data_IF_036915259951
#
_entry.id   IF_036915259951
#
_cell.length_a   1.000
_cell.length_b   1.000
_cell.length_c   1.000
_cell.angle_alpha   90.00
_cell.angle_beta   90.00
_cell.angle_gamma   90.00
#
_symmetry.space_group_name_H-M   'P 1'
#
loop_
_entity.id
_entity.type
_entity.pdbx_description
1 polymer ?
#
# COMPACT_ATOMS: atom_id res chain seq x y z
N UNK A 1 -12.82 52.63 -15.58
CA UNK A 1 -11.75 52.52 -14.40
C UNK A 1 -13.06 52.12 -13.26
N UNK A 2 -13.05 51.02 -12.50
CA UNK A 2 -13.74 50.58 -11.58
C UNK A 2 -12.90 49.66 -11.11
N UNK A 3 -12.66 49.71 -9.13
CA UNK A 3 -12.19 49.58 -8.32
C UNK A 3 -12.38 48.35 -8.00
N UNK A 4 -11.23 47.12 -8.19
CA UNK A 4 -11.20 46.05 -7.20
C UNK A 4 -10.30 45.85 -6.15
N UNK A 5 -11.45 45.62 -5.33
CA UNK A 5 -11.01 45.98 -3.51
C UNK A 5 -10.15 44.53 -3.24
N UNK A 6 -8.75 44.84 -3.03
CA UNK A 6 -7.92 43.52 -2.15
C UNK A 6 -9.02 43.66 -1.02
N UNK A 7 -9.14 41.97 -1.15
CA UNK A 7 -9.23 41.23 0.19
C UNK A 7 -8.09 41.33 1.16
N UNK A 8 -8.19 41.50 2.19
CA UNK A 8 -6.76 41.24 3.02
C UNK A 8 -6.82 39.95 3.41
N UNK A 9 -6.21 39.24 2.87
CA UNK A 9 -5.18 38.08 3.88
C UNK A 9 -4.70 38.42 5.23
N UNK A 10 -5.41 37.94 5.93
CA UNK A 10 -5.05 38.58 7.57
C UNK A 10 -3.64 37.38 7.73
N UNK A 11 -2.11 37.86 7.79
CA UNK A 11 -1.26 37.46 7.98
C UNK A 11 -1.43 36.67 9.20
N UNK A 12 -1.55 35.57 9.48
CA UNK A 12 -1.55 34.37 10.53
C UNK A 12 -0.36 34.76 11.45
N UNK A 13 0.21 35.94 12.26
CA UNK A 13 1.72 35.64 13.34
C UNK A 13 1.15 34.67 13.69
N UNK A 14 2.54 33.91 13.62
CA UNK A 14 2.86 33.00 14.33
C UNK A 14 3.83 32.74 15.24
N UNK A 15 4.24 33.92 15.33
CA UNK A 15 5.52 34.84 16.24
C UNK A 15 5.41 33.69 17.62
N UNK A 16 4.35 33.48 18.66
CA UNK A 16 4.18 32.94 19.30
C UNK A 16 4.87 31.47 19.52
N UNK A 17 4.91 30.84 18.22
CA UNK A 17 5.35 29.07 17.96
C UNK A 17 6.84 29.47 17.99
N UNK A 18 7.99 30.36 18.78
CA UNK A 18 9.23 29.83 18.43
C UNK A 18 9.84 29.23 19.73
N UNK A 19 9.32 28.71 20.42
CA UNK A 19 9.53 28.14 21.63
C UNK A 19 8.98 26.16 20.94
N UNK A 20 9.49 25.82 20.54
CA UNK A 20 9.29 24.32 19.44
C UNK A 20 10.24 23.18 20.72
N UNK A 21 9.69 22.09 20.92
CA UNK A 21 10.39 21.14 21.68
C UNK A 21 11.94 21.05 20.81
N UNK A 22 12.94 20.82 21.39
CA UNK A 22 14.42 20.78 20.71
C UNK A 22 14.14 19.18 20.31
N UNK A 23 13.16 18.23 20.88
CA UNK A 23 14.21 17.21 20.97
C UNK A 23 12.98 16.66 19.54
N UNK A 24 11.65 17.45 19.16
CA UNK A 24 11.10 16.91 18.24
C UNK A 24 11.85 17.32 16.97
N UNK A 25 12.57 18.48 16.84
CA UNK A 25 13.66 18.89 15.79
C UNK A 25 14.53 18.39 15.34
N UNK A 26 15.38 17.78 16.72
CA UNK A 26 16.27 16.83 16.66
C UNK A 26 16.37 15.22 16.07
N UNK A 27 15.02 15.01 16.15
CA UNK A 27 15.04 13.92 15.71
C UNK A 27 14.57 13.18 14.17
N UNK A 28 13.96 15.09 13.51
CA UNK A 28 14.09 15.01 12.35
C UNK A 28 15.30 14.96 11.53
N UNK A 29 15.97 15.81 11.88
CA UNK A 29 17.38 16.54 11.54
C UNK A 29 18.42 15.22 11.87
N UNK A 30 18.27 14.22 12.55
CA UNK A 30 18.99 12.93 12.75
C UNK A 30 18.53 12.32 11.81
N UNK A 31 17.17 12.09 11.71
CA UNK A 31 16.23 11.09 10.33
C UNK A 31 16.42 11.63 9.40
N UNK A 32 16.95 12.93 8.92
CA UNK A 32 17.40 13.22 7.35
C UNK A 32 18.49 12.68 7.25
N UNK A 33 19.61 12.97 8.51
CA UNK A 33 21.10 12.70 8.43
C UNK A 33 21.17 11.08 7.55
N UNK A 34 20.32 10.41 8.57
CA UNK A 34 20.80 9.38 8.05
C UNK A 34 20.04 8.48 6.88
N UNK A 35 18.61 9.18 7.05
CA UNK A 35 18.36 8.93 5.13
C UNK A 35 18.86 9.02 4.24
N UNK A 36 19.59 10.71 4.24
CA UNK A 36 20.08 10.92 3.09
C UNK A 36 22.06 9.77 3.19
N UNK A 37 22.46 9.51 4.19
CA UNK A 37 23.29 8.70 4.11
C UNK A 37 23.32 7.20 3.53
N UNK A 38 21.52 6.91 3.85
CA UNK A 38 21.64 5.60 3.06
C UNK A 38 20.44 5.00 2.23
N UNK A 39 20.70 5.93 0.90
CA UNK A 39 19.65 6.25 0.01
C UNK A 39 19.98 5.29 -0.69
N UNK A 40 18.71 4.25 -0.87
CA UNK A 40 18.68 3.09 -2.11
C UNK A 40 18.37 3.30 -3.09
N UNK A 41 18.11 4.40 -3.72
CA UNK A 41 17.76 4.50 -4.94
C UNK A 41 18.24 4.49 -6.16
N UNK A 42 19.49 4.61 -5.87
CA UNK A 42 21.09 4.06 -6.99
C UNK A 42 20.83 2.43 -7.03
N UNK A 43 20.95 1.79 -5.72
CA UNK A 43 20.50 0.33 -6.02
C UNK A 43 19.65 -0.34 -6.57
N UNK A 44 18.02 0.48 -6.37
CA UNK A 44 17.12 0.14 -6.38
C UNK A 44 16.80 0.40 -8.52
N UNK A 45 17.53 1.56 -8.67
CA UNK A 45 17.63 1.74 -10.02
C UNK A 45 18.26 1.07 -10.71
N UNK A 46 19.75 0.52 -10.66
CA UNK A 46 21.03 -0.44 -11.28
C UNK A 46 19.88 -1.43 -11.54
N UNK A 47 18.99 -2.56 -10.38
CA UNK A 47 18.16 -3.75 -10.23
C UNK A 47 17.77 -3.24 -11.21
N UNK A 48 16.58 -2.69 -11.33
CA UNK A 48 15.41 -2.70 -12.59
C UNK A 48 16.16 -2.61 -13.73
N UNK A 49 16.94 -1.85 -14.05
CA UNK A 49 17.90 -1.85 -15.58
C UNK A 49 18.02 -2.82 -15.54
N UNK A 50 19.04 -3.67 -14.45
CA UNK A 50 19.57 -5.41 -14.98
C UNK A 50 18.57 -6.46 -14.75
N UNK A 51 17.12 -5.62 -14.90
CA UNK A 51 16.28 -6.78 -14.51
C UNK A 51 15.76 -7.87 -15.95
N UNK A 52 15.95 -9.20 -16.03
CA UNK A 52 15.26 -9.60 -17.18
C UNK A 52 14.40 -10.98 -16.57
N UNK A 53 13.38 -10.80 -17.11
CA UNK A 53 12.25 -11.92 -16.47
C UNK A 53 12.32 -13.18 -17.21
N UNK A 54 13.41 -13.45 -18.66
CA UNK A 54 13.64 -14.72 -18.84
C UNK A 54 14.54 -15.55 -18.00
N UNK A 55 15.49 -14.54 -17.36
CA UNK A 55 16.07 -15.25 -16.20
C UNK A 55 16.05 -15.62 -14.75
N UNK A 56 15.02 -14.38 -14.14
CA UNK A 56 14.28 -14.18 -13.73
C UNK A 56 13.01 -15.34 -12.73
N UNK A 57 12.32 -15.47 -14.04
CA UNK A 57 11.44 -16.27 -13.92
C UNK A 57 11.26 -17.32 -13.19
N UNK A 58 12.15 -18.34 -12.99
CA UNK A 58 12.94 -19.68 -12.63
C UNK A 58 12.78 -19.36 -11.32
N UNK A 59 12.83 -17.93 -10.22
CA UNK A 59 12.71 -18.19 -9.19
C UNK A 59 12.02 -17.96 -8.07
N UNK A 60 11.82 -18.01 -6.91
CA UNK A 60 10.65 -17.19 -6.30
C UNK A 60 11.26 -16.10 -6.01
N UNK A 61 10.21 -14.84 -6.10
CA UNK A 61 10.99 -13.37 -5.57
C UNK A 61 10.21 -13.35 -4.47
N UNK A 62 9.61 -14.24 -3.46
CA UNK A 62 9.48 -14.04 -2.01
C UNK A 62 9.09 -15.39 -1.52
N UNK A 63 8.79 -14.96 -0.28
CA UNK A 63 8.14 -16.92 0.44
C UNK A 63 7.09 -17.06 0.07
N UNK A 64 6.90 -18.70 -0.52
CA UNK A 64 5.94 -19.40 -1.41
C UNK A 64 4.73 -18.62 -0.68
N UNK A 65 4.86 -18.25 0.71
CA UNK A 65 3.31 -17.79 1.15
C UNK A 65 2.45 -16.34 0.74
N UNK A 66 3.62 -16.10 -0.18
CA UNK A 66 3.41 -14.53 -0.40
C UNK A 66 3.00 -14.90 -1.76
N UNK A 67 2.07 -15.53 -2.24
CA UNK A 67 1.78 -15.90 -3.87
C UNK A 67 0.07 -16.45 -3.96
N UNK A 68 -0.38 -15.84 -5.07
CA UNK A 68 -1.65 -16.18 -5.48
C UNK A 68 -2.31 -17.38 -5.28
N UNK A 69 -3.39 -17.67 -4.42
CA UNK A 69 -3.80 -18.70 -4.75
C UNK A 69 -3.20 -19.82 -3.61
N UNK A 70 -1.80 -19.09 -2.38
CA UNK A 70 -1.24 -19.80 -1.60
C UNK A 70 -2.45 -20.84 -0.75
N UNK A 71 -1.92 -22.54 -0.38
CA UNK A 71 -2.75 -22.78 0.51
C UNK A 71 -4.25 -23.27 -0.08
N UNK A 72 -4.49 -23.03 -1.55
CA UNK A 72 -5.92 -23.61 -2.10
C UNK A 72 -5.59 -24.74 -3.00
N UNK A 73 -6.28 -25.62 -3.09
CA UNK A 73 -6.53 -26.66 -3.75
C UNK A 73 -5.62 -26.59 -5.05
N UNK A 74 -6.11 -25.29 -5.63
CA UNK A 74 -5.45 -25.24 -6.90
C UNK A 74 -3.58 -25.19 -7.28
N UNK A 75 -3.40 -23.97 -5.94
CA UNK A 75 -2.15 -24.08 -5.74
C UNK A 75 -1.29 -25.15 -5.37
N UNK A 76 -2.10 -26.08 -5.23
CA UNK A 76 -1.65 -27.40 -4.58
C UNK A 76 -1.19 -28.39 -5.90
N UNK A 77 -2.24 -28.21 -6.78
CA UNK A 77 -1.91 -29.41 -7.61
C UNK A 77 -1.32 -28.22 -8.87
N UNK A 78 -0.90 -27.33 -9.09
CA UNK A 78 0.04 -25.95 -10.13
C UNK A 78 1.26 -26.93 -9.84
N UNK A 79 2.05 -27.23 -10.80
CA UNK A 79 3.16 -27.39 -11.36
C UNK A 79 3.96 -26.42 -10.71
N UNK A 80 5.72 -26.74 -10.50
CA UNK A 80 6.72 -25.64 -10.02
C UNK A 80 6.54 -24.44 -10.56
N UNK A 81 6.53 -24.19 -11.70
CA UNK A 81 6.20 -22.83 -12.57
C UNK A 81 5.23 -22.35 -12.83
N UNK A 82 4.45 -23.14 -12.65
CA UNK A 82 2.94 -22.03 -12.07
C UNK A 82 2.90 -21.83 -11.21
N UNK A 83 3.02 -22.11 -9.69
CA UNK A 83 3.33 -21.33 -8.55
C UNK A 83 4.79 -20.33 -8.57
N UNK A 84 5.49 -20.11 -9.27
CA UNK A 84 6.55 -19.34 -9.21
C UNK A 84 5.87 -18.07 -9.88
N UNK A 85 5.33 -18.32 -11.36
CA UNK A 85 4.29 -17.05 -11.92
C UNK A 85 3.03 -16.75 -10.85
N UNK A 86 2.06 -16.81 -10.12
CA UNK A 86 1.68 -16.87 -9.04
C UNK A 86 2.36 -15.91 -7.76
N UNK A 87 3.56 -16.34 -7.45
CA UNK A 87 4.44 -15.66 -6.99
C UNK A 87 4.46 -14.67 -7.47
N UNK A 88 5.32 -14.13 -8.74
CA UNK A 88 5.29 -12.96 -9.42
C UNK A 88 4.39 -12.24 -9.85
N UNK A 89 3.28 -12.24 -9.80
CA UNK A 89 2.02 -11.86 -9.99
C UNK A 89 1.47 -11.20 -9.10
N UNK A 90 1.67 -11.84 -7.15
CA UNK A 90 1.36 -11.25 -6.22
C UNK A 90 2.27 -10.28 -5.88
N UNK A 91 3.37 -10.34 -5.84
CA UNK A 91 4.71 -9.19 -6.02
C UNK A 91 4.19 -8.14 -6.69
N UNK A 92 3.97 -8.53 -8.08
CA UNK A 92 3.43 -7.35 -8.97
C UNK A 92 1.72 -6.78 -8.35
N UNK A 93 1.36 -7.17 -7.87
CA UNK A 93 -0.06 -7.06 -7.10
C UNK A 93 -0.12 -6.26 -5.98
N UNK A 94 1.00 -6.51 -5.21
CA UNK A 94 1.34 -5.61 -4.20
C UNK A 94 2.29 -4.19 -4.19
N UNK A 95 2.99 -4.47 -5.46
CA UNK A 95 3.84 -3.16 -5.84
C UNK A 95 3.41 -2.10 -6.71
N UNK A 96 2.37 -2.76 -7.44
CA UNK A 96 1.22 -1.50 -8.23
C UNK A 96 0.12 -0.71 -7.24
N UNK A 97 -0.05 -1.74 -5.39
CA UNK A 97 -0.81 -0.93 -4.76
C UNK A 97 0.02 0.28 -4.10
N UNK A 98 1.45 -0.15 -3.59
CA UNK A 98 3.09 0.78 -3.29
C UNK A 98 2.59 2.06 -4.00
N UNK A 99 2.92 1.65 -5.48
CA UNK A 99 3.12 2.61 -6.40
C UNK A 99 2.20 4.17 -6.41
N UNK A 100 0.77 3.80 -6.79
CA UNK A 100 -0.44 4.23 -6.24
C UNK A 100 -0.48 4.94 -4.80
N UNK A 101 0.26 4.32 -4.04
CA UNK A 101 0.10 4.76 -2.04
C UNK A 101 1.45 6.58 -2.13
N UNK A 102 2.39 6.03 -2.80
CA UNK A 102 3.50 6.69 -3.37
C UNK A 102 3.43 8.00 -4.39
N UNK A 103 2.30 7.67 -5.38
CA UNK A 103 1.92 9.11 -5.57
C UNK A 103 1.10 9.92 -4.90
N UNK A 104 0.25 9.50 -4.18
CA UNK A 104 -0.19 10.54 -2.99
C UNK A 104 0.43 10.69 -2.12
N UNK A 105 1.59 10.25 -1.50
CA UNK A 105 2.83 10.50 -0.58
C UNK A 105 3.40 11.96 -0.87
N UNK A 106 3.83 11.41 -2.58
CA UNK A 106 4.46 12.70 -3.38
C UNK A 106 3.84 13.80 -2.97
N UNK A 107 2.72 14.03 -3.22
CA UNK A 107 1.36 15.94 -3.39
C UNK A 107 1.12 15.83 -1.53
N UNK A 108 1.44 14.73 -1.07
CA UNK A 108 1.05 15.59 0.46
C UNK A 108 2.27 15.76 0.98
N UNK A 109 3.20 15.30 0.64
CA UNK A 109 4.88 15.93 1.17
C UNK A 109 5.11 17.00 0.43
N UNK A 110 4.89 17.46 -0.25
CA UNK A 110 4.84 18.97 -0.74
C UNK A 110 3.46 19.71 -0.31
N UNK A 111 2.55 19.26 0.07
CA UNK A 111 1.66 19.90 0.55
C UNK A 111 1.95 20.42 2.46
N UNK A 112 2.48 19.29 3.08
CA UNK A 112 2.86 19.57 4.31
C UNK A 112 4.41 20.63 4.26
N UNK A 113 4.67 20.04 3.80
CA UNK A 113 6.46 20.55 3.29
C UNK A 113 6.31 22.52 3.47
N UNK A 114 5.20 22.80 2.19
CA UNK A 114 4.63 24.11 2.07
C UNK A 114 3.92 24.53 3.09
N UNK A 115 3.39 23.71 4.09
CA UNK A 115 2.58 24.51 5.21
C UNK A 115 3.48 24.83 6.71
N UNK A 116 4.81 23.55 6.64
CA UNK A 116 6.16 24.37 7.75
C UNK A 116 6.87 25.02 7.31
N UNK A 117 7.21 25.19 6.20
CA UNK A 117 8.21 26.29 5.55
C UNK A 117 7.60 27.61 6.01
N UNK A 118 6.53 27.64 5.85
CA UNK A 118 5.32 29.02 6.01
C UNK A 118 5.36 29.48 7.36
N UNK A 119 5.62 28.24 8.40
CA UNK A 119 5.36 28.63 10.04
C UNK A 119 7.15 28.70 10.12
N UNK A 120 8.01 28.85 9.49
CA UNK A 120 9.44 29.00 9.64
C UNK A 120 10.04 27.54 10.43
N UNK A 121 11.60 27.35 10.79
CA UNK A 121 12.43 26.41 11.68
C UNK A 121 11.53 25.07 11.56
N UNK A 122 11.48 24.35 10.45
CA UNK A 122 11.16 23.28 9.92
C UNK A 122 12.18 23.04 9.09
N UNK A 123 13.25 23.31 8.63
CA UNK A 123 13.90 23.62 7.49
C UNK A 123 13.86 21.93 7.10
N UNK A 124 14.65 21.30 8.12
CA UNK A 124 15.39 19.85 7.90
C UNK A 124 14.15 18.99 7.77
N UNK A 125 13.12 19.16 8.10
CA UNK A 125 11.37 18.55 7.89
C UNK A 125 11.23 18.93 6.04
N UNK A 126 11.40 19.61 6.05
CA UNK A 126 11.15 20.31 4.58
C UNK A 126 12.07 19.34 3.60
N UNK A 127 13.41 19.53 4.26
CA UNK A 127 14.16 18.62 3.85
C UNK A 127 14.21 17.35 3.19
N UNK A 128 13.54 16.58 4.89
CA UNK A 128 13.53 14.94 4.99
C UNK A 128 12.45 14.99 3.83
N UNK A 129 11.10 15.56 3.88
CA UNK A 129 9.63 15.44 2.93
C UNK A 129 10.38 15.39 1.13
N UNK A 130 11.17 16.33 1.25
CA UNK A 130 11.05 16.81 -0.04
C UNK A 130 12.67 15.22 -0.95
N UNK A 131 13.47 15.11 -0.07
CA UNK A 131 14.42 14.01 -0.42
C UNK A 131 13.14 12.33 -0.47
N UNK A 132 12.59 12.29 0.58
CA UNK A 132 11.49 11.19 0.76
C UNK A 132 10.38 11.10 -0.73
N UNK A 133 10.28 12.26 -1.29
CA UNK A 133 9.52 12.81 -2.48
C UNK A 133 10.54 11.81 -3.67
N UNK A 134 11.18 12.37 -3.74
CA UNK A 134 12.69 11.74 -4.68
C UNK A 134 12.81 10.31 -4.60
N UNK A 135 13.10 9.75 -3.41
CA UNK A 135 13.06 8.08 -3.72
C UNK A 135 11.46 7.84 -4.43
N UNK A 136 10.78 8.27 -3.63
CA UNK A 136 9.49 7.47 -4.20
C UNK A 136 9.24 7.91 -5.56
N UNK A 137 9.56 8.34 -6.25
CA UNK A 137 9.73 8.81 -7.87
C UNK A 137 10.64 7.43 -8.42
N UNK A 138 11.56 6.88 -7.64
CA UNK A 138 12.30 5.87 -8.17
C UNK A 138 11.30 4.42 -7.83
N UNK A 139 11.28 4.63 -6.64
CA UNK A 139 10.08 3.35 -6.53
C UNK A 139 9.02 3.08 -7.36
N UNK A 140 8.37 4.40 -8.07
CA UNK A 140 7.06 3.84 -8.46
C UNK A 140 7.83 3.16 -10.39
N UNK A 141 8.52 4.20 -10.64
CA UNK A 141 9.76 3.66 -11.64
C UNK A 141 9.96 2.16 -11.39
N UNK A 142 10.76 1.40 -10.80
CA UNK A 142 10.97 0.41 -10.61
C UNK A 142 10.12 -0.61 -10.50
N UNK A 143 8.83 -0.48 -10.06
CA UNK A 143 7.97 -1.26 -10.02
C UNK A 143 7.22 -0.92 -10.85
N UNK A 144 6.54 -0.03 -11.58
CA UNK A 144 5.71 0.00 -12.81
C UNK A 144 6.72 -0.49 -13.94
N UNK A 145 7.90 -0.56 -14.34
CA UNK A 145 8.75 -0.92 -15.15
C UNK A 145 8.58 -2.39 -15.61
N UNK A 146 9.03 -3.00 -13.83
CA UNK A 146 9.24 -4.44 -13.45
C UNK A 146 8.02 -4.97 -13.95
N UNK A 147 6.64 -4.70 -13.23
CA UNK A 147 5.69 -5.02 -14.03
C UNK A 147 4.78 -5.04 -15.10
N UNK A 148 5.46 -3.97 -16.71
CA UNK A 148 5.22 -3.80 -17.75
C UNK A 148 6.17 -5.18 -18.39
N UNK A 149 7.31 -5.66 -17.77
CA UNK A 149 8.11 -6.25 -18.61
C UNK A 149 7.66 -7.76 -18.04
N UNK A 150 7.02 -8.03 -16.99
CA UNK A 150 6.62 -9.37 -16.35
C UNK A 150 5.14 -9.57 -16.94
N UNK A 151 4.38 -8.97 -17.39
CA UNK A 151 2.97 -8.82 -17.81
C UNK A 151 3.51 -9.01 -19.42
N UNK A 152 4.67 -8.53 -20.01
CA UNK A 152 4.53 -8.71 -21.37
C UNK A 152 5.33 -10.50 -21.46
N UNK A 153 5.66 -10.62 -20.50
CA UNK A 153 6.62 -12.21 -20.41
C UNK A 153 5.31 -13.44 -20.36
N UNK A 154 4.17 -12.90 -19.35
CA UNK A 154 3.55 -13.85 -19.06
C UNK A 154 2.15 -13.87 -20.40
N UNK A 155 1.62 -12.79 -20.30
CA UNK A 155 0.59 -12.89 -21.45
C UNK A 155 0.66 -12.70 -22.71
N UNK A 156 2.05 -11.68 -22.92
CA UNK A 156 2.23 -11.72 -24.42
C UNK A 156 1.87 -10.01 -24.75
N UNK A 157 2.20 -9.33 -25.83
CA UNK A 157 2.07 -7.96 -26.14
C UNK A 157 0.78 -7.97 -26.63
N UNK A 158 0.28 -7.08 -26.16
CA UNK A 158 -1.28 -6.31 -25.82
C UNK A 158 -1.69 -6.15 -27.31
N UNK A 159 -1.47 -5.71 -28.52
CA UNK A 159 -1.90 -6.05 -30.01
C UNK A 159 -2.80 -7.25 -30.59
N UNK A 160 -2.52 -8.44 -29.61
CA UNK A 160 -3.24 -9.54 -30.84
C UNK A 160 -4.86 -9.96 -29.76
N UNK A 161 -6.35 -9.19 -30.24
CA UNK A 161 -7.30 -9.30 -29.74
C UNK A 161 -7.54 -9.95 -28.59
N UNK A 162 -8.17 -8.56 -27.80
CA UNK A 162 -9.59 -8.21 -26.93
C UNK A 162 -9.47 -9.43 -25.77
N UNK A 163 -9.48 -9.15 -24.97
CA UNK A 163 -9.91 -9.99 -23.44
C UNK A 163 -10.33 -8.68 -22.38
N UNK A 164 -11.48 -8.49 -22.49
CA UNK A 164 -12.22 -6.97 -21.64
C UNK A 164 -11.48 -7.69 -20.14
N UNK A 165 -11.65 -9.03 -19.79
CA UNK A 165 -11.09 -9.49 -18.63
C UNK A 165 -9.38 -9.13 -18.63
N UNK A 166 -8.54 -9.32 -19.49
CA UNK A 166 -7.26 -8.94 -19.35
C UNK A 166 -6.97 -7.05 -19.39
N UNK A 167 -8.13 -6.22 -19.93
CA UNK A 167 -8.05 -5.16 -19.28
C UNK A 167 -8.36 -4.71 -18.38
N UNK A 168 -9.47 -5.29 -18.02
CA UNK A 168 -10.33 -4.69 -16.13
C UNK A 168 -9.09 -5.48 -15.27
N UNK A 169 -8.18 -7.21 -15.47
CA UNK A 169 -6.88 -6.90 -14.63
C UNK A 169 -5.84 -6.51 -14.46
N UNK A 170 -5.82 -6.03 -15.64
CA UNK A 170 -4.99 -4.60 -15.25
C UNK A 170 -5.28 -3.56 -14.77
N UNK A 171 -6.62 -2.91 -14.96
CA UNK A 171 -6.69 -1.56 -14.52
C UNK A 171 -7.10 -2.32 -12.90
N UNK A 172 -7.55 -3.70 -12.68
CA UNK A 172 -7.83 -3.43 -11.31
C UNK A 172 -6.17 -4.18 -10.52
N UNK A 173 -5.30 -4.66 -11.02
CA UNK A 173 -4.13 -4.10 -10.67
C UNK A 173 -3.35 -3.21 -10.58
N UNK A 174 -3.25 -2.01 -11.46
CA UNK A 174 -3.18 -0.72 -12.09
C UNK A 174 -3.68 0.34 -10.93
N UNK A 175 -4.93 0.37 -10.54
CA UNK A 175 -5.79 1.24 -10.05
C UNK A 175 -5.60 1.11 -8.65
N UNK A 176 -5.07 -0.11 -8.14
CA UNK A 176 -4.57 -0.51 -6.24
C UNK A 176 -5.67 -0.14 -5.04
N UNK A 177 -5.48 0.02 -4.55
CA UNK A 177 -6.44 0.18 -3.09
C UNK A 177 -7.23 1.75 -3.36
N UNK A 178 -6.17 2.36 -3.56
CA UNK A 178 -6.82 4.00 -3.65
C UNK A 178 -7.98 4.07 -3.92
N UNK A 179 -8.25 3.73 -5.10
CA UNK A 179 -10.24 3.50 -5.56
C UNK A 179 -11.13 3.28 -3.67
N UNK A 180 -10.26 2.47 -3.11
CA UNK A 180 -11.30 2.30 -1.32
C UNK A 180 -10.73 3.13 -0.79
N UNK A 181 -10.22 4.11 -0.81
CA UNK A 181 -10.03 5.36 0.55
C UNK A 181 -11.03 5.77 0.35
N UNK A 182 -11.90 5.66 -0.80
CA UNK A 182 -13.56 6.84 -0.61
C UNK A 182 -13.52 6.94 -1.68
N UNK A 183 -14.68 7.63 -2.44
CA UNK A 183 -15.41 8.30 -3.60
C UNK A 183 -14.22 9.39 -4.33
N UNK A 184 -13.79 9.51 -5.31
CA UNK A 184 -13.11 10.30 -6.20
C UNK A 184 -13.52 12.23 -5.25
N UNK A 185 -14.63 12.00 -5.04
CA UNK A 185 -15.00 13.55 -4.24
C UNK A 185 -14.38 13.31 -2.92
N UNK A 186 -14.77 12.41 -2.38
CA UNK A 186 -14.18 12.26 -0.76
C UNK A 186 -12.20 12.37 -0.84
N UNK A 187 -12.05 12.00 -1.48
CA UNK A 187 -10.45 12.51 -2.12
C UNK A 187 -9.68 13.78 -2.50
N UNK A 188 -10.51 14.20 -3.35
CA UNK A 188 -10.23 15.58 -3.72
C UNK A 188 -11.00 16.71 -2.57
N UNK A 189 -11.80 16.51 -1.52
CA UNK A 189 -12.26 17.28 -0.67
C UNK A 189 -11.07 17.09 0.50
N UNK A 190 -10.59 15.63 0.54
CA UNK A 190 -9.33 15.74 2.02
C UNK A 190 -8.08 16.20 1.36
N UNK A 191 -7.70 16.36 0.41
CA UNK A 191 -6.48 16.99 -0.69
C UNK A 191 -6.68 17.86 0.23
N UNK A 192 -8.13 19.05 -0.60
CA UNK A 192 -8.33 20.50 -0.72
C UNK A 192 -7.91 20.80 1.26
N UNK A 193 -8.41 19.65 2.18
CA UNK A 193 -8.42 20.24 3.60
C UNK A 193 -6.76 20.27 4.06
N UNK A 194 -5.90 19.20 3.64
CA UNK A 194 -4.87 18.84 4.58
C UNK A 194 -3.70 19.73 3.92
N UNK A 195 -3.83 20.74 3.59
CA UNK A 195 -2.87 21.99 3.73
C UNK A 195 -3.28 22.94 4.53
N UNK A 196 -4.80 22.75 4.88
CA UNK A 196 -5.22 24.45 5.67
C UNK A 196 -4.73 24.40 6.99
N UNK A 197 -4.66 23.53 7.42
CA UNK A 197 -3.95 24.02 8.68
C UNK A 197 -2.39 23.10 9.29
N UNK A 198 -1.65 23.69 10.18
CA UNK A 198 -0.16 22.39 10.38
C UNK A 198 -0.86 21.28 11.27
N UNK A 199 -2.01 21.39 12.05
CA UNK A 199 -2.61 20.01 12.45
C UNK A 199 -2.93 19.09 11.62
N UNK A 200 -3.92 19.28 10.11
CA UNK A 200 -4.13 18.40 9.37
C UNK A 200 -2.91 18.20 8.65
N UNK A 201 -1.86 18.91 8.33
CA UNK A 201 -0.62 18.98 7.30
C UNK A 201 -0.44 17.67 7.99
N UNK A 202 0.43 17.72 9.44
CA UNK A 202 0.92 16.75 10.77
C UNK A 202 -0.08 14.93 10.57
N UNK A 203 -1.46 15.58 10.46
CA UNK A 203 -2.65 14.35 10.73
C UNK A 203 -2.76 13.10 9.06
N UNK A 204 -2.47 14.03 8.07
CA UNK A 204 -2.13 12.85 7.19
C UNK A 204 -1.09 11.79 7.28
N UNK A 205 -0.29 12.32 7.83
CA UNK A 205 1.15 11.52 8.31
C UNK A 205 0.14 9.62 9.28
N UNK A 206 -0.63 9.96 9.89
CA UNK A 206 -1.92 9.37 10.50
C UNK A 206 -2.43 7.91 9.06
N UNK A 207 -2.54 8.77 8.44
CA UNK A 207 -3.55 7.92 7.16
C UNK A 207 -2.49 7.47 6.90
N UNK A 208 -1.17 7.51 6.27
CA UNK A 208 0.01 7.09 5.70
C UNK A 208 0.55 6.20 6.57
N UNK A 209 0.87 6.16 7.56
CA UNK A 209 1.54 5.43 8.53
C UNK A 209 0.42 4.05 8.53
N UNK A 210 -1.09 3.66 7.97
CA UNK A 210 -1.96 3.11 7.99
C UNK A 210 -1.27 2.33 7.05
N UNK A 211 -0.99 2.56 5.45
CA UNK A 211 -0.57 2.03 4.24
C UNK A 211 1.09 1.48 4.52
N UNK A 212 2.11 2.16 5.17
CA UNK A 212 3.35 2.39 5.43
C UNK A 212 3.18 0.35 6.23
N UNK A 213 2.50 0.40 7.31
CA UNK A 213 2.58 -0.59 8.41
C UNK A 213 1.96 -1.56 7.76
N UNK A 214 0.76 -1.83 6.97
CA UNK A 214 0.49 -2.64 6.03
C UNK A 214 1.26 -2.78 5.01
N UNK A 215 1.92 -2.76 4.48
CA UNK A 215 3.01 -2.73 3.73
C UNK A 215 4.44 -3.65 4.44
N UNK A 216 4.63 -3.17 5.64
CA UNK A 216 5.94 -3.51 6.43
C UNK A 216 5.70 -5.07 6.67
N UNK A 217 4.09 -4.84 6.90
CA UNK A 217 3.65 -6.77 7.48
C UNK A 217 4.19 -7.71 6.53
N UNK A 218 4.19 -7.54 5.04
CA UNK A 218 4.53 -8.43 4.31
C UNK A 218 6.27 -8.36 3.56
N UNK A 219 6.77 -7.31 3.77
CA UNK A 219 7.75 -6.52 3.38
C UNK A 219 9.35 -7.23 3.89
N UNK A 220 8.70 -7.19 5.86
CA UNK A 220 9.70 -8.24 6.38
C UNK A 220 10.01 -9.62 5.78
N UNK A 221 9.02 -10.08 5.64
CA UNK A 221 8.88 -11.29 5.01
C UNK A 221 10.24 -11.34 3.40
N UNK A 222 9.87 -10.82 2.80
CA UNK A 222 10.75 -10.60 1.67
C UNK A 222 12.10 -10.15 2.09
N UNK A 223 12.75 -9.54 3.12
CA UNK A 223 13.91 -9.21 3.63
C UNK A 223 14.07 -10.28 4.13
N UNK A 224 13.55 -11.02 4.85
CA UNK A 224 13.96 -12.58 5.70
C UNK A 224 14.60 -13.31 4.34
N UNK A 225 13.63 -13.75 3.42
CA UNK A 225 13.49 -14.21 2.15
C UNK A 225 15.20 -13.67 1.44
N UNK A 226 15.27 -12.67 1.18
CA UNK A 226 16.93 -12.22 0.28
C UNK A 226 17.65 -12.79 1.53
N UNK A 227 17.49 -12.66 2.85
CA UNK A 227 18.55 -12.23 3.57
C UNK A 227 18.99 -13.77 3.66
N UNK A 228 18.21 -14.99 3.41
CA UNK A 228 18.65 -16.40 3.30
C UNK A 228 19.13 -16.67 2.27
N UNK A 229 18.84 -16.50 0.96
CA UNK A 229 19.56 -16.63 -0.57
C UNK A 229 20.88 -15.99 0.01
N UNK A 230 21.08 -14.82 0.47
CA UNK A 230 22.56 -14.18 0.57
C UNK A 230 23.07 -15.06 1.35
N UNK A 231 22.69 -15.44 2.63
CA UNK A 231 23.68 -16.11 3.44
C UNK A 231 23.59 -17.87 2.91
N UNK A 232 23.05 -18.07 2.16
CA UNK A 232 23.67 -19.66 1.13
C UNK A 232 24.00 -19.61 -0.09
N UNK A 233 24.81 -18.48 -0.40
CA UNK A 233 24.95 -17.82 -1.67
C UNK A 233 24.03 -18.07 -2.98
N UNK A 234 23.40 -18.03 -2.51
CA UNK A 234 21.87 -18.66 -3.79
C UNK A 234 21.66 -17.57 -4.29
N UNK A 235 21.58 -17.66 -5.86
CA UNK A 235 20.65 -16.23 -6.70
C UNK A 235 19.78 -15.00 -5.90
N UNK A 236 19.56 -14.36 -5.91
CA UNK A 236 18.76 -13.62 -4.89
C UNK A 236 18.11 -12.77 -6.48
N UNK A 237 16.61 -12.73 -6.80
CA UNK A 237 16.12 -12.43 -7.53
C UNK A 237 15.90 -10.79 -7.57
N UNK A 238 16.01 -9.86 -8.59
CA UNK A 238 15.81 -8.77 -8.64
C UNK A 238 15.13 -8.01 -7.81
N UNK A 239 13.73 -8.59 -8.01
CA UNK A 239 12.61 -8.06 -7.59
C UNK A 239 12.72 -8.14 -5.67
N UNK A 240 13.36 -9.76 -5.34
CA UNK A 240 13.59 -9.69 -4.00
C UNK A 240 14.37 -8.72 -3.46
N UNK A 241 15.63 -8.28 -3.87
CA UNK A 241 16.40 -7.14 -3.94
C UNK A 241 15.84 -5.85 -3.58
N UNK A 242 15.22 -6.00 -4.65
CA UNK A 242 14.44 -4.17 -4.56
C UNK A 242 13.72 -4.14 -3.44
N UNK A 243 12.46 -5.40 -3.20
CA UNK A 243 11.87 -5.24 -1.90
C UNK A 243 12.73 -5.26 -0.64
N UNK A 244 13.64 -5.35 -0.59
CA UNK A 244 14.50 -5.75 0.32
C UNK A 244 15.39 -4.00 0.47
N UNK A 245 15.63 -2.86 -0.32
CA UNK A 245 16.28 -2.14 -0.30
C UNK A 245 15.10 -0.59 -0.21
N UNK A 246 13.88 -1.02 -0.83
CA UNK A 246 12.60 -0.38 -0.16
C UNK A 246 12.19 -0.19 1.15
N UNK A 247 12.55 -1.54 1.72
CA UNK A 247 11.79 -1.58 2.94
C UNK A 247 13.19 -0.50 3.96
N UNK A 248 14.44 -0.79 3.51
CA UNK A 248 14.99 0.22 4.34
C UNK A 248 14.95 1.68 4.29
N UNK A 249 14.43 2.08 3.12
CA UNK A 249 14.09 4.03 2.18
C UNK A 249 12.69 4.26 3.11
N UNK A 250 11.58 3.06 3.14
CA UNK A 250 10.45 2.65 3.91
C UNK A 250 10.50 2.80 5.69
N UNK A 251 11.63 2.57 6.19
CA UNK A 251 11.88 2.47 7.49
C UNK A 251 12.12 3.82 7.87
N UNK A 252 12.75 4.73 7.28
CA UNK A 252 12.75 5.80 7.50
C UNK A 252 11.29 7.01 7.60
N UNK A 253 10.79 6.68 6.63
CA UNK A 253 9.23 7.25 5.65
C UNK A 253 8.51 6.90 6.98
N UNK A 254 8.83 5.71 7.84
CA UNK A 254 7.53 5.18 9.12
C UNK A 254 7.85 6.33 9.87
N UNK A 255 9.30 6.27 10.67
CA UNK A 255 9.79 7.07 11.54
C UNK A 255 9.13 8.44 11.27
N UNK A 256 9.47 9.29 10.01
CA UNK A 256 8.46 10.45 10.49
C UNK A 256 7.52 10.74 10.05
N UNK A 257 6.66 9.63 9.54
CA UNK A 257 4.92 9.57 9.50
C UNK A 257 4.43 9.39 11.32
N UNK A 258 5.55 8.15 11.83
CA UNK A 258 4.99 8.33 13.31
C UNK A 258 5.36 9.24 13.90
N UNK A 259 6.35 10.69 13.57
CA UNK A 259 6.51 11.24 14.23
C UNK A 259 6.07 12.59 14.34
N UNK A 260 5.30 13.19 13.02
CA UNK A 260 4.40 13.85 12.76
C UNK A 260 2.90 13.36 12.83
N UNK A 261 2.58 12.57 12.86
CA UNK A 261 0.78 11.56 13.25
C UNK A 261 1.06 12.02 14.71
N UNK A 262 1.77 11.91 15.73
CA UNK A 262 1.69 11.51 17.21
C UNK A 262 2.00 12.34 17.69
N UNK A 263 3.52 12.97 17.50
CA UNK A 263 4.42 14.02 18.37
C UNK A 263 3.68 15.28 17.87
N UNK A 264 4.27 15.86 16.34
CA UNK A 264 4.20 17.07 16.16
C UNK A 264 3.28 18.03 16.22
N UNK A 265 1.89 17.49 15.78
CA UNK A 265 0.86 18.44 15.82
C UNK A 265 0.64 18.59 17.33
N UNK A 266 1.08 17.99 18.24
CA UNK A 266 0.96 18.49 20.14
C UNK A 266 2.11 20.20 19.85
N UNK A 267 2.45 20.33 19.01
CA UNK A 267 3.16 22.15 19.42
C UNK A 267 2.53 22.72 18.95
N UNK A 268 1.11 22.58 18.23
CA UNK A 268 0.19 23.16 17.67
C UNK A 268 -1.27 23.73 18.44
N UNK A 269 -1.41 24.45 18.29
CA UNK A 269 -3.46 24.79 18.58
C UNK A 269 -3.79 23.44 18.96
N UNK A 270 -4.87 22.73 19.73
CA UNK A 270 -5.52 21.91 19.75
C UNK A 270 -6.36 21.97 19.20
N UNK A 271 -6.77 20.68 18.31
CA UNK A 271 -7.62 20.65 17.09
C UNK A 271 -9.17 21.09 17.65
N UNK A 272 -9.63 21.95 16.21
CA UNK A 272 -10.72 22.26 16.75
C UNK A 272 -12.04 20.74 16.45
N UNK A 273 -12.85 21.36 16.74
CA UNK A 273 -14.30 19.77 16.15
C UNK A 273 -14.11 19.81 14.83
N UNK A 274 -14.22 20.54 13.98
CA UNK A 274 -13.95 20.27 12.41
C UNK A 274 -12.71 19.51 11.74
N UNK A 275 -11.41 19.79 12.72
CA UNK A 275 -10.30 18.54 12.33
C UNK A 275 -10.53 17.78 13.06
N UNK A 276 -10.70 17.60 13.94
CA UNK A 276 -11.07 16.20 14.75
C UNK A 276 -12.25 15.23 13.83
N UNK A 277 -13.01 15.89 13.65
CA UNK A 277 -14.26 15.45 12.90
C UNK A 277 -13.51 14.73 11.61
N UNK A 278 -13.09 15.51 11.07
CA UNK A 278 -12.23 14.90 9.32
C UNK A 278 -11.61 13.57 9.62
N UNK A 279 -10.22 13.77 10.66
CA UNK A 279 -9.22 13.03 10.74
C UNK A 279 -10.28 11.71 11.36
N UNK A 280 -11.35 11.50 12.24
CA UNK A 280 -11.62 10.60 12.31
C UNK A 280 -12.71 9.98 11.54
N UNK A 281 -12.98 10.41 10.80
CA UNK A 281 -14.08 10.21 9.17
C UNK A 281 -12.87 9.12 8.27
N UNK A 282 -11.70 9.78 8.29
CA UNK A 282 -11.02 9.20 7.36
C UNK A 282 -10.63 7.78 8.03
N UNK A 283 -10.09 7.75 9.44
CA UNK A 283 -9.65 6.66 10.02
C UNK A 283 -10.93 5.88 9.88
N UNK A 284 -12.12 6.19 10.36
CA UNK A 284 -13.08 5.41 10.47
C UNK A 284 -13.56 4.85 8.99
N UNK A 285 -13.46 5.58 7.39
CA UNK A 285 -13.36 4.74 6.64
C UNK A 285 -12.52 3.82 6.11
N UNK A 286 -11.37 4.44 6.51
CA UNK A 286 -10.29 3.53 6.18
C UNK A 286 -10.63 1.62 7.04
N UNK A 287 -11.22 2.12 7.83
CA UNK A 287 -11.66 0.33 8.53
C UNK A 287 -12.43 -0.22 7.83
N UNK A 288 -13.35 0.58 7.37
CA UNK A 288 -14.70 0.07 6.31
C UNK A 288 -14.23 -0.76 4.98
N UNK A 289 -13.98 0.18 4.49
CA UNK A 289 -13.32 -0.03 3.22
C UNK A 289 -11.90 -0.51 2.71
N UNK A 290 -10.88 -0.38 3.43
CA UNK A 290 -9.72 -0.46 3.61
C UNK A 290 -9.40 -1.84 4.59
N UNK A 291 -9.36 -1.64 5.98
CA UNK A 291 -8.46 -2.56 6.31
C UNK A 291 -9.24 -3.81 6.71
N UNK A 292 -10.27 -4.04 6.55
CA UNK A 292 -11.80 -4.76 7.02
C UNK A 292 -11.86 -6.17 6.18
N UNK A 293 -11.05 -6.01 5.41
CA UNK A 293 -11.12 -7.37 4.40
C UNK A 293 -10.61 -8.39 4.83
N UNK A 294 -11.24 -9.73 4.56
CA UNK A 294 -10.00 -10.81 4.55
C UNK A 294 -9.79 -11.57 2.95
N UNK A 295 -8.75 -11.81 2.54
CA UNK A 295 -8.68 -12.85 1.19
C UNK A 295 -8.02 -13.83 1.66
N UNK A 296 -8.53 -15.22 1.11
CA UNK A 296 -8.43 -16.28 0.77
C UNK A 296 -7.29 -16.78 -0.42
N UNK A 297 -7.40 -15.41 -1.49
CA UNK A 297 -6.88 -16.14 -2.68
C UNK A 297 -5.59 -15.07 -3.00
N UNK A 298 -5.40 -14.32 -1.68
CA UNK A 298 -4.54 -13.12 -1.67
C UNK A 298 -3.73 -12.86 -0.23
N UNK A 299 -2.83 -14.28 0.50
CA UNK A 299 -2.70 -13.75 1.46
C UNK A 299 -1.79 -12.91 2.10
N UNK A 300 -2.70 -12.09 2.81
CA UNK A 300 -2.06 -11.09 3.72
C UNK A 300 -2.27 -9.63 2.77
N UNK A 301 -2.93 -9.84 1.91
CA UNK A 301 -3.70 -8.62 1.51
C UNK A 301 -5.02 -8.40 2.02
N UNK A 302 -5.02 -7.14 2.43
CA UNK A 302 -6.57 -6.58 3.46
C UNK A 302 -7.52 -5.87 2.23
N UNK A 303 -7.59 -7.30 1.00
CA UNK A 303 -8.65 -7.23 -0.13
C UNK A 303 -9.02 -8.14 -0.18
N UNK A 304 -10.94 -7.65 -1.03
CA UNK A 304 -12.17 -8.72 -0.47
C UNK A 304 -11.71 -9.18 -1.84
N UNK A 305 -11.75 -11.01 -1.76
CA UNK A 305 -11.65 -12.30 -3.07
C UNK A 305 -12.02 -11.46 -4.38
N UNK A 306 -13.60 -10.77 -4.14
CA UNK A 306 -14.26 -10.35 -5.52
C UNK A 306 -13.36 -9.74 -6.61
N UNK A 307 -12.33 -8.81 -5.86
CA UNK A 307 -11.34 -8.44 -7.12
C UNK A 307 -10.59 -9.03 -7.51
N UNK A 308 -9.97 -10.04 -7.04
CA UNK A 308 -9.07 -10.99 -7.59
C UNK A 308 -9.77 -11.99 -8.83
N UNK A 309 -11.53 -12.31 -8.43
CA UNK A 309 -12.10 -13.27 -9.53
C UNK A 309 -11.42 -12.94 -11.10
N UNK A 310 -12.14 -11.91 -11.85
CA UNK A 310 -11.54 -11.40 -12.88
C UNK A 310 -9.54 -11.39 -13.02
N UNK A 311 -9.03 -11.50 -12.36
CA UNK A 311 -7.09 -11.51 -12.51
C UNK A 311 -7.25 -12.84 -12.52
N UNK A 312 -7.84 -14.09 -11.56
CA UNK A 312 -7.79 -15.34 -11.96
C UNK A 312 -7.81 -15.92 -12.88
N UNK A 313 -9.31 -15.46 -13.35
CA UNK A 313 -10.16 -15.89 -14.64
C UNK A 313 -8.97 -15.87 -15.63
N UNK A 314 -8.42 -14.66 -16.18
CA UNK A 314 -7.33 -14.29 -17.01
C UNK A 314 -6.34 -15.19 -16.90
N UNK A 315 -5.56 -15.23 -15.80
CA UNK A 315 -4.47 -15.86 -15.34
C UNK A 315 -4.55 -17.85 -15.96
N UNK A 316 -6.22 -18.07 -15.66
CA UNK A 316 -6.32 -19.53 -15.37
C UNK A 316 -6.37 -19.64 -17.02
N UNK A 317 -6.90 -18.65 -18.00
CA UNK A 317 -7.37 -18.81 -19.17
C UNK A 317 -6.17 -18.09 -20.03
N UNK A 318 -5.15 -18.35 -19.65
CA UNK A 318 -3.97 -17.72 -20.35
C UNK A 318 -2.90 -19.29 -20.60
N UNK A 319 -1.93 -19.18 -21.63
CA UNK A 319 -0.79 -20.04 -21.66
C UNK A 319 0.37 -20.80 -20.42
N UNK A 320 -0.27 -19.91 -19.46
CA UNK A 320 -0.17 -20.42 -18.41
C UNK A 320 -0.69 -21.35 -17.31
N UNK A 321 -1.74 -21.66 -17.57
CA UNK A 321 -2.61 -23.19 -17.30
C UNK A 321 -3.40 -23.33 -18.25
N UNK A 322 -3.92 -22.41 -19.12
CA UNK A 322 -4.76 -23.09 -20.79
C UNK A 322 -5.74 -23.84 -19.91
N UNK A 323 -6.29 -23.03 -18.86
CA UNK A 323 -8.15 -24.00 -18.92
C UNK A 323 -9.02 -23.20 -19.70
N UNK A 324 -10.12 -24.07 -20.10
CA UNK A 324 -11.02 -23.93 -20.24
C UNK A 324 -12.30 -22.48 -19.52
N UNK A 325 -13.01 -22.24 -19.39
CA UNK A 325 -13.94 -20.76 -19.26
C UNK A 325 -14.41 -21.99 -17.98
N UNK A 326 -14.80 -23.52 -18.30
CA UNK A 326 -15.57 -23.68 -17.54
C UNK A 326 -14.91 -24.30 -16.54
N UNK A 327 -13.46 -25.06 -16.79
CA UNK A 327 -12.81 -25.35 -15.72
C UNK A 327 -11.78 -24.13 -15.01
N UNK A 328 -11.90 -22.93 -15.34
CA UNK A 328 -11.44 -21.75 -15.11
C UNK A 328 -12.39 -21.20 -13.84
N UNK A 329 -13.79 -21.44 -14.05
CA UNK A 329 -14.78 -20.89 -13.10
C UNK A 329 -14.93 -21.87 -11.97
N UNK A 330 -15.22 -23.48 -12.00
CA UNK A 330 -15.15 -24.08 -11.30
C UNK A 330 -13.28 -23.98 -10.38
N UNK A 331 -12.64 -23.89 -10.67
CA UNK A 331 -11.34 -23.41 -9.92
C UNK A 331 -11.39 -22.05 -9.01
N UNK A 332 -12.17 -21.15 -9.67
CA UNK A 332 -12.18 -20.02 -8.73
C UNK A 332 -13.07 -20.32 -8.29
N UNK A 333 -14.67 -21.10 -7.93
CA UNK A 333 -15.12 -20.94 -7.05
C UNK A 333 -14.56 -22.19 -5.88
N UNK A 334 -13.98 -23.12 -6.57
CA UNK A 334 -13.10 -24.33 -5.11
C UNK A 334 -12.34 -23.19 -4.68
N UNK A 335 -11.34 -22.19 -4.96
CA UNK A 335 -10.49 -21.74 -4.17
C UNK A 335 -10.98 -20.74 -3.75
N UNK A 336 -12.18 -19.72 -4.20
CA UNK A 336 -12.57 -18.45 -3.66
C UNK A 336 -14.13 -18.75 -2.55
N UNK A 337 -14.39 -19.65 -2.54
CA UNK A 337 -15.89 -20.34 -1.82
C UNK A 337 -15.54 -21.24 -0.90
N UNK A 338 -14.31 -22.08 -0.60
CA UNK A 338 -14.29 -22.66 0.38
C UNK A 338 -13.34 -22.20 1.01
N UNK A 339 -13.31 -22.98 2.50
CA UNK A 339 -12.42 -22.59 3.57
C UNK A 339 -11.34 -23.44 3.33
N UNK A 340 -9.69 -23.19 3.49
CA UNK A 340 -8.77 -23.27 2.90
C UNK A 340 -7.25 -22.67 3.72
N UNK A 341 -6.14 -23.63 3.80
CA UNK A 341 -4.86 -22.53 3.91
C UNK A 341 -4.72 -21.22 4.13
N UNK A 342 -4.70 -20.80 3.22
CA UNK A 342 -4.50 -19.20 2.83
C UNK A 342 -5.20 -18.10 3.85
N UNK A 343 -6.59 -18.45 4.13
CA UNK A 343 -7.36 -17.82 4.59
C UNK A 343 -7.05 -17.70 5.83
N UNK A 344 -6.71 -19.32 6.69
CA UNK A 344 -5.99 -18.91 8.30
C UNK A 344 -4.65 -17.64 8.30
N UNK A 345 -3.45 -18.00 6.85
CA UNK A 345 -2.10 -17.13 6.62
C UNK A 345 -2.86 -15.65 6.67
N UNK A 346 -4.04 -15.31 5.91
CA UNK A 346 -4.38 -14.03 6.01
C UNK A 346 -4.82 -13.16 7.21
N UNK A 347 -5.71 -13.83 8.29
CA UNK A 347 -6.09 -13.70 9.50
C UNK A 347 -4.70 -13.55 10.35
N UNK A 348 -3.66 -14.60 10.60
CA UNK A 348 -2.62 -13.92 11.19
C UNK A 348 -1.84 -12.88 10.56
N UNK A 349 -1.85 -12.69 9.27
CA UNK A 349 -1.01 -11.03 8.51
C UNK A 349 -2.16 -9.90 9.42
N UNK A 350 -3.41 -9.96 9.34
CA UNK A 350 -4.49 -9.04 9.43
C UNK A 350 -4.60 -8.63 11.17
N UNK A 351 -4.78 -9.51 11.91
CA UNK A 351 -4.55 -9.86 13.22
C UNK A 351 -3.10 -9.31 13.61
N UNK A 352 -1.80 -9.48 13.04
CA UNK A 352 -0.77 -8.11 13.76
C UNK A 352 -0.95 -6.81 12.97
N UNK A 353 -1.47 -6.98 12.16
CA UNK A 353 -1.75 -5.46 11.14
C UNK A 353 -2.87 -4.95 12.95
N UNK A 354 -3.28 -5.50 13.10
CA UNK A 354 -4.95 -4.83 14.06
C UNK A 354 -3.81 -4.23 15.31
N UNK A 355 -3.08 -5.57 15.87
CA UNK A 355 -2.35 -5.03 16.75
C UNK A 355 -1.45 -4.05 17.08
N UNK A 356 -0.46 -4.09 15.87
CA UNK A 356 0.22 -2.88 15.45
C UNK A 356 -0.77 -1.60 15.71
N UNK A 357 -2.09 -0.87 14.68
CA UNK A 357 -2.59 -0.34 14.57
C UNK A 357 -3.02 0.35 15.92
N UNK A 358 -3.72 -0.51 16.53
CA UNK A 358 -4.02 -0.40 18.00
C UNK A 358 -3.21 0.54 18.68
N UNK A 359 -2.28 -0.52 18.92
CA UNK A 359 -0.77 0.00 19.55
C UNK A 359 -0.45 1.63 18.88
N UNK A 360 -0.21 2.05 17.66
CA UNK A 360 -0.42 3.47 17.46
C UNK A 360 -1.23 4.40 17.73
N UNK A 361 -2.86 4.10 17.47
CA UNK A 361 -3.33 4.87 17.29
C UNK A 361 -4.52 5.29 18.85
N UNK A 362 -3.61 4.13 19.76
CA UNK A 362 -4.06 4.24 21.28
C UNK A 362 -3.86 5.43 21.65
N UNK A 363 -2.42 6.13 21.41
CA UNK A 363 -1.54 7.63 22.07
C UNK A 363 -2.10 8.80 21.53
N UNK A 364 -3.30 8.29 20.46
CA UNK A 364 -3.83 9.88 19.87
C UNK A 364 -4.75 10.41 20.56
N UNK A 365 -4.56 11.29 21.07
CA UNK A 365 -5.64 12.01 22.00
C UNK A 365 -7.46 12.53 21.57
N UNK A 366 -7.23 12.91 20.78
CA UNK A 366 -8.42 13.20 19.93
C UNK A 366 -9.35 12.03 19.12
N UNK A 367 -9.10 10.78 19.18
CA UNK A 367 -9.68 9.85 18.54
C UNK A 367 -11.07 9.42 19.25
N UNK A 368 -11.85 9.13 18.39
CA UNK A 368 -12.96 8.58 18.39
C UNK A 368 -12.93 7.22 19.23
N UNK A 369 -13.28 6.44 20.13
CA UNK A 369 -13.26 5.08 20.63
C UNK A 369 -12.69 4.26 19.58
N UNK A 370 -13.97 4.10 18.98
CA UNK A 370 -13.86 2.95 17.49
C UNK A 370 -12.82 3.16 16.36
N UNK A 371 -12.17 4.28 16.81
CA UNK A 371 -10.68 4.84 15.98
C UNK A 371 -9.65 4.25 16.73
N UNK A 372 -9.62 4.19 17.84
CA UNK A 372 -8.46 3.93 18.95
C UNK A 372 -8.84 2.43 19.30
N UNK A 373 -9.85 1.88 19.25
CA UNK A 373 -10.04 0.25 19.73
C UNK A 373 -9.68 -0.41 18.12
N UNK A 374 -9.94 0.30 16.85
CA UNK A 374 -9.84 -0.33 15.61
C UNK A 374 -11.00 -1.63 15.37
N UNK A 375 -12.29 -0.66 15.90
CA UNK A 375 -13.25 -1.82 16.31
C UNK A 375 -14.03 -2.41 15.12
N UNK A 376 -14.01 -1.29 14.19
CA UNK A 376 -14.32 -2.04 12.85
C UNK A 376 -13.82 -3.22 12.09
N UNK A 377 -12.28 -2.79 11.72
CA UNK A 377 -11.49 -3.36 11.39
C UNK A 377 -11.71 -4.80 12.23
N UNK A 378 -11.57 -5.03 13.53
CA UNK A 378 -11.86 -6.46 14.46
C UNK A 378 -13.03 -7.24 14.03
N UNK A 379 -14.17 -6.72 13.62
CA UNK A 379 -15.06 -7.32 13.39
C UNK A 379 -15.52 -7.81 12.08
N UNK A 380 -14.47 -7.26 11.20
CA UNK A 380 -14.67 -7.69 10.10
C UNK A 380 -13.90 -8.86 9.88
N UNK A 381 -12.81 -9.17 10.34
CA UNK A 381 -11.98 -10.82 10.15
C UNK A 381 -12.64 -11.60 10.63
N UNK A 382 -13.37 -11.93 9.72
CA UNK A 382 -14.13 -13.40 9.78
C UNK A 382 -14.17 -14.46 8.45
N UNK A 383 -13.57 -15.44 8.98
CA UNK A 383 -13.62 -16.42 7.65
C UNK A 383 -14.83 -17.13 7.07
N UNK A 384 -16.00 -17.40 7.80
CA UNK A 384 -17.69 -17.46 7.55
C UNK A 384 -17.85 -16.30 6.54
N UNK A 385 -17.81 -15.53 7.31
CA UNK A 385 -18.54 -13.67 6.43
C UNK A 385 -17.97 -14.04 5.06
N UNK A 386 -16.51 -13.53 4.80
CA UNK A 386 -15.76 -13.90 3.54
C UNK A 386 -15.83 -15.04 2.95
N UNK A 387 -16.21 -16.28 3.65
CA UNK A 387 -16.64 -16.96 2.37
C UNK A 387 -18.28 -16.93 2.09
N UNK A 388 -19.31 -16.40 2.71
CA UNK A 388 -20.44 -15.76 2.61
C UNK A 388 -20.50 -15.07 1.08
N UNK A 389 -19.51 -14.18 1.52
CA UNK A 389 -19.45 -12.59 0.57
C UNK A 389 -19.05 -13.44 -0.82
N UNK A 390 -17.96 -14.29 -1.03
CA UNK A 390 -16.90 -14.53 -2.03
C UNK A 390 -18.33 -15.58 -3.01
N UNK A 391 -18.97 -16.39 -2.18
CA UNK A 391 -20.18 -17.36 -3.14
C UNK A 391 -21.50 -16.26 -3.39
N UNK A 392 -21.50 -15.33 -2.82
CA UNK A 392 -22.36 -14.26 -3.67
C UNK A 392 -21.64 -13.17 -4.73
N UNK A 393 -20.31 -13.14 -4.80
CA UNK A 393 -19.21 -12.33 -5.57
C UNK A 393 -19.64 -13.41 -6.81
N UNK A 394 -18.87 -14.79 -6.61
CA UNK A 394 -18.55 -15.80 -7.51
C UNK A 394 -19.69 -15.71 -8.60
N UNK A 395 -21.06 -16.24 -7.58
CA UNK A 395 -22.15 -16.14 -8.51
C UNK A 395 -22.62 -14.95 -9.69
N UNK A 396 -22.51 -13.71 -9.11
CA UNK A 396 -22.53 -12.13 -9.80
C UNK A 396 -21.62 -12.83 -11.25
N UNK A 397 -20.08 -13.00 -10.97
CA UNK A 397 -18.77 -13.04 -11.33
C UNK A 397 -19.22 -14.02 -12.69
N UNK A 398 -19.75 -15.61 -12.30
CA UNK A 398 -19.50 -16.30 -13.48
C UNK A 398 -20.95 -15.89 -14.17
N UNK A 399 -21.51 -15.39 -13.89
CA UNK A 399 -22.82 -14.83 -14.82
C UNK A 399 -22.55 -14.19 -16.00
N UNK A 400 -21.82 -13.04 -15.46
CA UNK A 400 -20.37 -11.90 -16.37
C UNK A 400 -19.62 -12.73 -17.35
N UNK A 401 -19.80 -13.81 -17.34
CA UNK A 401 -18.73 -14.57 -18.14
C UNK A 401 -19.55 -15.65 -19.19
N UNK A 402 -20.74 -16.35 -18.77
CA UNK A 402 -21.11 -16.82 -19.26
C UNK A 402 -22.37 -15.84 -20.55
#
# INVERSE_FOLDING_TARGET
MVSATSSSVENLDFSHLRGKDRKITQIIEKTYHNNTESDYTEKIEQLEKAFNYSVEKDYYWGSPELSFLYGTPLYEQSSESQRKVLNHLYWIGQYNLVAASETSTILFNQVTANVFFSLGGFDSLCHELDLETNQERYHIHAFQNIDRIVQEGIFGNADVNGDQYRKQTLDVLRDGVARYMGSDLTLKFLSINWGSTPFLASQYYCARYIANISLKNKEQVYSLHCRKLQKSGAHVPAPTAISRYHLLDESFHTTISQLLGKELYKEFAKPSAYEKFLMNTVIYNYQKHGAGSLSGLAPGAPLKDELFMPVLYSVLRSSVFGMSTTEALDWIEKCACSEHKGFHVSLEYVTRLLNDLRRFFSTIDYLWPVNKEWSIMAEAHSIPKTLKANRLAFRKFARTVY
#
